data_IF_357091965849
#
_entry.id   IF_357091965849
#
_cell.length_a   1.000
_cell.length_b   1.000
_cell.length_c   1.000
_cell.angle_alpha   90.00
_cell.angle_beta   90.00
_cell.angle_gamma   90.00
#
_symmetry.space_group_name_H-M   'P 1'
#
loop_
_entity.id
_entity.type
_entity.pdbx_description
1 polymer ?
#
# COMPACT_ATOMS: atom_id res chain seq x y z
N UNK A 1 23.89 -4.33 -18.14
CA UNK A 1 22.98 -3.33 -18.05
C UNK A 1 22.22 -3.30 -19.28
N UNK A 2 21.61 -3.72 -19.35
CA UNK A 2 20.36 -3.61 -20.85
C UNK A 2 19.65 -2.09 -20.79
N UNK A 3 20.27 -1.79 -21.57
CA UNK A 3 19.51 -0.64 -21.69
C UNK A 3 17.70 -0.99 -22.29
N UNK A 4 16.62 -0.84 -21.11
CA UNK A 4 15.48 -0.76 -21.85
C UNK A 4 14.99 0.20 -22.77
N UNK A 5 14.68 -0.29 -24.01
CA UNK A 5 14.01 0.71 -25.29
C UNK A 5 12.80 1.00 -24.84
N UNK A 6 12.42 2.40 -24.68
CA UNK A 6 11.14 2.78 -24.64
C UNK A 6 10.35 2.40 -25.94
N UNK A 7 9.10 1.81 -26.04
CA UNK A 7 7.81 1.76 -27.15
C UNK A 7 7.30 2.79 -27.14
N UNK A 8 7.14 3.27 -28.25
CA UNK A 8 6.07 4.22 -28.25
C UNK A 8 4.73 3.51 -28.55
N UNK A 9 3.48 3.87 -27.64
CA UNK A 9 2.28 3.43 -27.98
C UNK A 9 1.55 4.98 -27.84
N UNK A 10 0.30 4.96 -28.20
CA UNK A 10 -0.75 5.40 -28.17
C UNK A 10 -2.23 5.22 -27.98
N UNK A 11 -2.65 5.97 -27.24
CA UNK A 11 -4.18 5.55 -26.85
C UNK A 11 -4.95 7.08 -26.90
N UNK A 12 -6.10 6.84 -26.69
CA UNK A 12 -6.73 8.17 -26.35
C UNK A 12 -7.49 8.12 -25.09
N UNK A 13 -7.98 9.23 -25.28
CA UNK A 13 -8.22 9.59 -23.68
C UNK A 13 -9.18 11.09 -23.89
N UNK A 14 -10.67 10.59 -22.91
CA UNK A 14 -12.05 11.27 -22.95
C UNK A 14 -11.21 12.89 -22.59
N UNK A 15 -11.70 13.79 -23.30
CA UNK A 15 -10.87 15.59 -23.13
C UNK A 15 -10.90 15.71 -21.40
N UNK A 16 -11.76 15.43 -20.81
CA UNK A 16 -12.13 15.55 -18.82
C UNK A 16 -10.82 14.67 -18.39
N UNK A 17 -10.84 13.53 -19.19
CA UNK A 17 -9.34 12.92 -18.48
C UNK A 17 -8.23 13.66 -18.60
N UNK A 18 -7.80 13.63 -19.98
CA UNK A 18 -6.96 14.70 -20.42
C UNK A 18 -6.70 15.67 -19.18
N UNK A 19 -7.71 16.40 -18.84
CA UNK A 19 -7.82 17.55 -18.25
C UNK A 19 -6.91 17.18 -16.81
N UNK A 20 -7.58 16.33 -16.36
CA UNK A 20 -7.31 15.63 -14.78
C UNK A 20 -5.58 15.12 -15.14
N UNK A 21 -5.28 14.38 -15.78
CA UNK A 21 -4.29 13.51 -15.79
C UNK A 21 -3.21 15.35 -16.17
N UNK A 22 -3.73 16.20 -16.57
CA UNK A 22 -2.56 17.28 -16.73
C UNK A 22 -2.42 17.63 -15.48
N UNK A 23 -3.31 17.97 -14.00
CA UNK A 23 -3.47 18.61 -13.13
C UNK A 23 -3.16 17.99 -12.32
N UNK A 24 -3.03 16.43 -11.96
CA UNK A 24 -2.56 15.84 -11.19
C UNK A 24 -1.21 15.20 -11.51
N UNK A 25 -0.07 15.50 -12.93
CA UNK A 25 0.94 15.40 -13.30
C UNK A 25 1.80 17.20 -12.63
N UNK A 26 1.04 18.05 -12.79
CA UNK A 26 1.56 19.32 -12.14
C UNK A 26 1.38 18.94 -10.48
N UNK A 27 0.45 18.67 -9.59
CA UNK A 27 0.78 18.70 -8.81
C UNK A 27 1.72 17.80 -7.79
N UNK A 28 2.01 16.37 -8.85
CA UNK A 28 2.68 15.06 -8.25
C UNK A 28 4.18 15.86 -8.94
N UNK A 29 4.47 17.02 -9.29
CA UNK A 29 5.70 17.19 -9.78
C UNK A 29 6.99 16.37 -10.94
N UNK A 30 5.39 15.66 -11.88
CA UNK A 30 5.93 15.52 -13.27
C UNK A 30 6.28 16.39 -14.33
N UNK A 31 7.29 16.22 -14.96
CA UNK A 31 7.70 17.22 -15.62
C UNK A 31 6.91 16.78 -16.97
N UNK A 32 6.36 15.89 -17.51
CA UNK A 32 6.14 15.06 -18.71
C UNK A 32 4.30 13.83 -18.09
N UNK A 33 3.63 14.01 -18.70
CA UNK A 33 2.38 13.39 -18.65
C UNK A 33 2.92 11.62 -19.12
N UNK A 34 3.87 11.39 -19.96
CA UNK A 34 4.61 10.13 -19.77
C UNK A 34 4.73 9.59 -18.68
N UNK A 35 5.22 10.42 -17.83
CA UNK A 35 6.07 10.10 -16.54
C UNK A 35 5.20 9.32 -15.91
N UNK A 36 4.07 10.42 -15.74
CA UNK A 36 2.68 9.89 -14.74
C UNK A 36 2.10 8.86 -15.41
N UNK A 37 2.06 8.90 -16.49
CA UNK A 37 1.01 7.39 -16.68
C UNK A 37 2.07 6.20 -16.53
N UNK A 38 2.92 5.93 -17.02
CA UNK A 38 3.55 5.33 -16.67
C UNK A 38 3.67 4.71 -14.81
N UNK A 39 4.09 5.49 -14.19
CA UNK A 39 3.64 5.45 -12.92
C UNK A 39 1.94 4.90 -12.38
N UNK A 40 1.33 5.48 -12.99
CA UNK A 40 -0.20 4.85 -12.45
C UNK A 40 -0.43 3.35 -13.92
N UNK A 41 0.38 3.20 -14.81
CA UNK A 41 0.53 1.70 -15.41
C UNK A 41 1.07 0.77 -14.33
N UNK A 42 2.40 1.38 -13.51
CA UNK A 42 3.09 0.20 -12.54
C UNK A 42 2.51 0.09 -11.65
N UNK A 43 1.48 1.29 -10.82
CA UNK A 43 0.92 0.93 -9.83
C UNK A 43 -0.15 0.25 -9.86
N UNK A 44 -1.32 0.08 -11.20
CA UNK A 44 -2.07 -0.80 -11.59
C UNK A 44 -1.76 -2.00 -11.99
N UNK A 45 -0.23 -2.33 -12.22
CA UNK A 45 -0.04 -3.89 -12.42
C UNK A 45 0.45 -4.24 -11.48
N UNK A 46 0.87 -3.69 -10.21
CA UNK A 46 1.17 -3.91 -8.61
C UNK A 46 0.24 -4.63 -8.40
N UNK A 47 -0.81 -3.57 -8.25
CA UNK A 47 -2.86 -4.08 -8.14
C UNK A 47 -3.03 -5.17 -8.32
N UNK A 48 -2.43 -5.54 -9.33
CA UNK A 48 -3.02 -6.58 -10.51
C UNK A 48 -2.69 -8.16 -9.99
N UNK A 49 -1.30 -8.08 -9.58
CA UNK A 49 -0.28 -8.57 -9.34
C UNK A 49 -0.58 -9.45 -7.66
N UNK A 50 -1.03 -8.13 -7.09
CA UNK A 50 -1.66 -8.82 -5.47
C UNK A 50 -2.76 -9.19 -5.62
N UNK A 51 -4.03 -9.25 -6.72
CA UNK A 51 -5.05 -9.95 -7.24
C UNK A 51 -4.82 -11.59 -7.10
N UNK A 52 -3.47 -11.64 -8.19
CA UNK A 52 -3.34 -12.93 -8.55
C UNK A 52 -2.31 -13.71 -8.54
N UNK A 53 -1.17 -13.23 -7.78
CA UNK A 53 0.03 -13.77 -7.18
C UNK A 53 0.21 -14.04 -6.28
N UNK A 54 -0.61 -15.18 -5.42
CA UNK A 54 -1.06 -14.87 -3.89
C UNK A 54 0.76 -15.63 -3.11
N UNK A 55 1.49 -16.53 -3.71
CA UNK A 55 2.86 -16.74 -3.55
C UNK A 55 3.65 -15.76 -3.42
N UNK A 56 3.73 -14.59 -4.24
CA UNK A 56 4.53 -13.62 -4.26
C UNK A 56 4.78 -12.73 -3.39
N UNK A 57 6.35 -12.84 -2.89
CA UNK A 57 6.59 -12.21 -2.16
C UNK A 57 6.02 -10.41 -2.05
N UNK A 58 5.42 -10.18 -0.85
CA UNK A 58 4.67 -8.45 -0.60
C UNK A 58 6.18 -8.13 0.25
N UNK A 59 5.93 -6.66 0.44
CA UNK A 59 6.32 -5.89 0.87
C UNK A 59 5.56 -4.39 0.86
N UNK A 60 5.24 -4.01 2.47
CA UNK A 60 4.53 -2.98 2.49
C UNK A 60 3.96 -2.00 3.71
N UNK A 61 3.05 -1.32 4.04
CA UNK A 61 2.80 -0.86 4.99
C UNK A 61 1.24 -1.19 5.27
N UNK A 62 0.95 -0.89 6.59
CA UNK A 62 -0.08 -0.43 7.02
C UNK A 62 -0.43 0.37 8.32
N UNK A 63 -1.30 1.60 7.79
CA UNK A 63 -1.37 2.62 8.67
C UNK A 63 -2.58 2.45 9.25
N UNK A 64 -2.84 2.15 10.61
CA UNK A 64 -4.12 2.22 11.39
C UNK A 64 -3.96 3.44 12.64
N UNK A 65 -5.65 3.79 12.41
CA UNK A 65 -5.93 5.03 12.90
C UNK A 65 -7.14 4.63 14.27
N UNK A 66 -6.47 4.76 15.47
CA UNK A 66 -7.70 4.18 16.52
C UNK A 66 -7.84 4.91 17.30
N UNK A 67 -8.73 4.68 18.17
CA UNK A 67 -8.83 5.62 19.77
C UNK A 67 -8.78 4.85 20.54
N UNK A 68 -7.70 5.24 21.31
CA UNK A 68 -6.87 4.08 22.38
C UNK A 68 -8.07 3.93 23.67
N UNK A 69 -8.50 4.56 23.87
CA UNK A 69 -9.94 4.66 25.22
C UNK A 69 -10.71 4.01 24.86
N UNK A 70 -11.16 3.26 23.45
CA UNK A 70 -12.04 1.71 23.23
C UNK A 70 -11.50 0.84 23.94
N UNK A 71 -12.05 -0.29 24.71
CA UNK A 71 -11.62 -1.31 25.33
C UNK A 71 -11.06 -2.23 24.59
N UNK A 72 -10.13 -2.72 24.52
CA UNK A 72 -9.44 -3.71 23.83
C UNK A 72 -9.00 -3.48 22.97
N UNK A 73 -8.91 -2.74 22.21
CA UNK A 73 -8.32 -2.39 20.58
C UNK A 73 -6.71 -2.80 21.00
N UNK A 74 -6.09 -2.49 22.03
CA UNK A 74 -4.54 -2.15 21.89
C UNK A 74 -4.05 -3.93 22.32
N UNK A 75 -5.04 -4.65 23.12
CA UNK A 75 -4.73 -6.10 22.71
C UNK A 75 -4.93 -6.57 21.80
N UNK A 76 -6.35 -6.41 21.16
CA UNK A 76 -6.42 -6.95 19.72
C UNK A 76 -5.14 -6.84 18.41
N UNK A 77 -5.07 -5.73 18.65
CA UNK A 77 -3.75 -5.32 18.06
C UNK A 77 -2.66 -5.46 17.87
N UNK A 78 -2.34 -5.86 19.54
CA UNK A 78 -1.22 -6.91 20.10
C UNK A 78 -1.43 -8.39 19.75
N UNK A 79 -2.29 -9.03 19.59
CA UNK A 79 -2.53 -10.38 19.23
C UNK A 79 -2.47 -10.34 17.72
N UNK A 80 -3.02 -9.44 17.01
CA UNK A 80 -2.54 -9.24 15.53
C UNK A 80 -1.69 -9.68 15.13
N UNK A 81 -0.28 -8.75 16.48
CA UNK A 81 1.10 -8.53 16.00
C UNK A 81 1.85 -9.90 16.55
N UNK A 82 1.20 -10.78 17.46
CA UNK A 82 1.79 -12.40 17.86
C UNK A 82 1.25 -13.26 16.48
N UNK A 83 0.00 -12.79 15.80
CA UNK A 83 0.02 -13.94 14.93
C UNK A 83 0.73 -13.64 13.89
N UNK A 84 0.85 -12.64 13.06
CA UNK A 84 2.09 -12.21 11.68
C UNK A 84 3.04 -12.22 12.56
N UNK A 85 3.74 -12.33 13.61
CA UNK A 85 5.01 -12.28 13.88
C UNK A 85 6.35 -12.39 12.55
N UNK A 86 6.16 -13.45 12.49
CA UNK A 86 6.97 -13.30 10.99
C UNK A 86 6.76 -12.66 10.12
N UNK A 87 5.79 -12.39 9.68
CA UNK A 87 5.60 -11.24 8.88
C UNK A 87 5.72 -10.35 8.94
N UNK A 88 5.37 -9.31 10.07
CA UNK A 88 5.66 -7.85 10.67
C UNK A 88 7.61 -7.54 10.92
N UNK A 89 7.78 -6.76 10.05
CA UNK A 89 9.41 -6.94 10.08
C UNK A 89 9.76 -5.44 11.28
N UNK A 90 8.59 -4.75 11.07
CA UNK A 90 8.94 -3.07 12.05
C UNK A 90 7.34 -3.22 12.82
N UNK A 91 7.35 -2.22 13.84
CA UNK A 91 5.79 -1.16 13.69
C UNK A 91 6.00 0.07 14.87
N UNK A 92 5.47 0.72 14.59
CA UNK A 92 5.53 2.08 15.35
C UNK A 92 4.36 2.41 15.88
N UNK A 93 4.39 2.90 17.06
CA UNK A 93 3.24 3.83 18.10
C UNK A 93 3.26 5.11 18.01
N UNK A 94 2.45 5.69 17.65
CA UNK A 94 2.74 7.16 17.90
C UNK A 94 1.30 7.55 18.19
N UNK A 95 1.59 8.04 19.65
CA UNK A 95 0.10 9.31 20.01
C UNK A 95 -0.09 10.69 19.42
N UNK A 96 -1.16 10.61 18.66
CA UNK A 96 -1.21 12.24 18.30
C UNK A 96 -1.87 12.58 18.93
N UNK A 97 -2.91 12.30 19.92
CA UNK A 97 -3.52 13.37 20.81
C UNK A 97 -3.92 12.11 22.04
N UNK A 98 -4.65 12.95 23.34
CA UNK A 98 -5.28 12.15 24.25
C UNK A 98 -5.62 11.26 23.71
N UNK A 99 -6.43 11.11 23.26
CA UNK A 99 -7.56 9.71 22.27
C UNK A 99 -7.05 8.84 21.50
N UNK A 100 -6.23 9.32 20.03
CA UNK A 100 -5.80 8.89 18.85
C UNK A 100 -4.67 8.32 18.96
N UNK A 101 -4.14 7.27 18.48
CA UNK A 101 -3.22 6.73 18.49
C UNK A 101 -3.14 6.27 17.07
N UNK A 102 -1.56 6.26 16.42
CA UNK A 102 -1.68 5.67 14.90
C UNK A 102 -0.26 4.74 15.35
N UNK A 103 -0.55 3.53 14.64
CA UNK A 103 -0.06 2.57 13.87
C UNK A 103 0.78 2.52 13.18
N UNK A 104 1.94 2.11 12.67
CA UNK A 104 2.53 2.18 11.60
C UNK A 104 3.07 0.34 11.31
N UNK A 105 2.36 -0.08 10.41
CA UNK A 105 3.09 -1.74 10.75
C UNK A 105 4.04 -2.24 9.40
N UNK A 106 5.19 -2.43 9.01
CA UNK A 106 5.66 -2.64 8.29
C UNK A 106 5.90 -4.31 8.24
N UNK A 107 5.14 -4.90 6.92
CA UNK A 107 5.20 -6.44 6.60
C UNK A 107 6.03 -6.42 5.31
N UNK A 108 6.56 -7.93 5.60
CA UNK A 108 6.82 -8.52 4.24
C UNK A 108 6.80 -9.84 4.59
N UNK A 109 5.84 -10.79 3.53
CA UNK A 109 5.40 -12.24 3.36
C UNK A 109 4.53 -11.84 2.09
N UNK A 110 3.90 -13.33 1.87
CA UNK A 110 3.45 -13.47 0.77
C UNK A 110 2.39 -12.69 0.85
N UNK A 111 1.81 -12.33 -0.33
CA UNK A 111 0.44 -11.61 -1.07
C UNK A 111 -0.47 -12.13 0.15
N UNK A 112 -0.74 -13.75 -0.40
CA UNK A 112 -1.92 -14.35 0.71
C UNK A 112 -1.42 -14.31 2.39
N UNK A 113 -0.58 -13.80 2.80
CA UNK A 113 -0.78 -13.26 3.83
C UNK A 113 -0.66 -12.09 4.40
N UNK A 114 -0.16 -11.55 3.84
CA UNK A 114 -0.72 -9.80 3.69
C UNK A 114 -2.27 -9.71 3.71
N UNK A 115 -3.09 -10.39 2.58
CA UNK A 115 -4.14 -10.03 2.32
C UNK A 115 -4.88 -10.87 3.57
N UNK A 116 -4.54 -11.92 4.27
CA UNK A 116 -5.19 -12.21 5.76
C UNK A 116 -4.55 -11.18 7.09
N UNK A 117 -3.27 -10.53 6.97
CA UNK A 117 -2.84 -9.49 7.63
C UNK A 117 -4.30 -8.50 7.43
N UNK A 118 -4.87 -7.80 6.47
CA UNK A 118 -5.52 -6.87 6.22
C UNK A 118 -6.77 -7.10 6.69
N UNK A 119 -7.43 -8.19 6.06
CA UNK A 119 -8.73 -8.89 7.11
C UNK A 119 -8.86 -9.01 8.76
N UNK A 120 -7.68 -9.93 9.12
CA UNK A 120 -7.91 -9.22 11.01
C UNK A 120 -7.66 -8.18 11.15
N UNK A 121 -7.06 -6.53 10.66
CA UNK A 121 -7.47 -5.83 10.76
C UNK A 121 -8.25 -5.14 10.61
N UNK A 122 -9.13 -5.32 9.30
CA UNK A 122 -10.39 -4.78 8.99
C UNK A 122 -11.11 -5.13 9.95
N UNK A 123 -11.21 -6.70 10.54
CA UNK A 123 -12.37 -6.98 11.74
C UNK A 123 -12.01 -6.67 12.90
N UNK A 124 -11.29 -5.41 13.48
CA UNK A 124 -11.02 -4.98 14.80
C UNK A 124 -12.06 -3.79 14.62
N UNK A 125 -12.94 -4.14 15.48
CA UNK A 125 -13.73 -2.82 16.48
C UNK A 125 -13.12 -2.26 16.66
N UNK A 126 -13.25 -0.46 16.74
CA UNK A 126 -12.74 0.49 17.23
C UNK A 126 -11.41 1.55 16.68
N UNK A 127 -11.10 0.40 15.23
CA UNK A 127 -10.13 1.12 14.17
C UNK A 127 -10.63 1.95 13.46
N UNK A 128 -10.59 3.37 13.51
CA UNK A 128 -11.31 4.44 12.70
C UNK A 128 -10.85 5.03 11.42
N UNK A 129 -9.54 4.35 10.79
CA UNK A 129 -8.94 4.51 9.34
C UNK A 129 -8.21 3.31 9.46
N UNK A 130 -7.86 2.62 8.34
CA UNK A 130 -6.94 1.55 7.37
C UNK A 130 -6.52 2.12 6.26
N UNK A 131 -5.34 2.30 6.12
CA UNK A 131 -4.47 2.22 4.81
C UNK A 131 -3.57 1.17 4.52
N UNK A 132 -3.61 1.23 3.61
CA UNK A 132 -2.96 -0.42 3.21
C UNK A 132 -1.88 0.30 1.82
N UNK A 133 -0.60 -0.15 2.22
CA UNK A 133 0.20 0.35 0.66
C UNK A 133 1.04 -1.17 0.46
N UNK A 134 0.74 -1.53 -0.82
CA UNK A 134 1.95 -3.02 -0.94
C UNK A 134 2.25 -2.97 -1.78
N UNK A 135 4.30 -3.56 -2.32
CA UNK A 135 4.51 -3.20 -3.20
C UNK A 135 5.15 -4.91 -3.58
N UNK A 136 4.76 -5.57 -4.64
CA UNK A 136 5.46 -6.79 -5.37
C UNK A 136 6.32 -6.69 -5.87
N UNK A 137 7.99 -6.52 -5.44
CA UNK A 137 9.02 -6.30 -6.17
C UNK A 137 9.08 -7.02 -7.20
N UNK A 138 9.20 -6.69 -8.49
CA UNK A 138 9.69 -7.72 -9.56
C UNK A 138 11.33 -7.84 -8.52
N UNK A 139 11.34 -8.81 -9.00
CA UNK A 139 12.61 -9.63 -8.71
C UNK A 139 13.69 -8.96 -10.43
N UNK A 140 14.18 -7.89 -10.07
CA UNK A 140 14.83 -7.28 -11.33
C UNK A 140 16.26 -8.42 -11.17
N UNK A 141 15.98 -8.64 -12.26
CA UNK A 141 17.56 -9.77 -12.36
C UNK A 141 18.76 -8.67 -12.03
N UNK A 142 19.16 -9.39 -10.99
CA UNK A 142 20.71 -9.10 -10.39
C UNK A 142 21.94 -9.43 -11.53
#
# INVERSE_FOLDING_TARGET
MTKEYSTRTSFSLPPKLLQELDEVTKVMGYEERSRTIQMAIRNLISESQLATKGDALAVGTIIVLYNHDKKGIDEKLNDVGHDFIKSIIASLHVHLDKEQCLSIIVAKCEVRTMLMLEQHLRGISGITQLKFSYIVPTLGSV
#
